data_IF_461379923806
#
_entry.id   IF_461379923806
#
_cell.length_a   1.000
_cell.length_b   1.000
_cell.length_c   1.000
_cell.angle_alpha   90.00
_cell.angle_beta   90.00
_cell.angle_gamma   90.00
#
_symmetry.space_group_name_H-M   'P 1'
#
loop_
_entity.id
_entity.type
_entity.pdbx_description
1 polymer ?
#
# COMPACT_ATOMS: atom_id res chain seq x y z
N UNK A 1 -0.53 21.71 -3.72
CA UNK A 1 -1.43 21.01 -3.01
C UNK A 1 -0.78 20.67 -1.20
N UNK A 2 -1.80 20.83 -0.27
CA UNK A 2 -1.01 20.31 0.83
C UNK A 2 -1.49 19.12 1.73
N UNK A 3 -0.68 18.58 2.56
CA UNK A 3 -0.72 17.47 3.04
C UNK A 3 -2.01 17.25 3.75
N UNK A 4 -3.00 18.24 4.30
CA UNK A 4 -4.45 18.09 5.11
C UNK A 4 -5.43 17.79 4.02
N UNK A 5 -4.95 18.24 2.69
CA UNK A 5 -6.00 17.97 1.24
C UNK A 5 -6.11 17.06 0.89
N UNK A 6 -4.68 15.98 0.88
CA UNK A 6 -4.57 14.75 0.48
C UNK A 6 -4.86 13.75 1.80
N UNK A 7 -5.01 13.96 3.07
CA UNK A 7 -6.06 13.29 4.08
C UNK A 7 -7.30 12.87 3.51
N UNK A 8 -8.14 14.82 3.62
CA UNK A 8 -9.51 14.68 3.23
C UNK A 8 -10.00 14.03 2.04
N UNK A 9 -8.95 13.85 1.03
CA UNK A 9 -9.46 13.43 0.17
C UNK A 9 -9.50 11.70 0.18
N UNK A 10 -8.23 11.26 0.75
CA UNK A 10 -8.14 9.75 1.35
C UNK A 10 -9.82 9.01 2.47
N UNK A 11 -10.06 10.18 3.10
CA UNK A 11 -11.26 10.59 3.64
C UNK A 11 -12.49 10.13 2.69
N UNK A 12 -12.60 10.88 2.50
CA UNK A 12 -14.13 11.24 1.45
C UNK A 12 -13.95 9.34 0.26
N UNK A 13 -12.64 9.17 0.31
CA UNK A 13 -12.59 7.91 -0.42
C UNK A 13 -13.13 6.55 0.23
N UNK A 14 -12.21 6.84 1.51
CA UNK A 14 -12.54 6.02 2.18
C UNK A 14 -13.96 5.55 2.52
N UNK A 15 -15.04 6.61 3.11
CA UNK A 15 -16.41 6.53 3.17
C UNK A 15 -17.12 6.09 1.54
N UNK A 16 -16.76 6.47 0.76
CA UNK A 16 -17.36 5.91 -0.56
C UNK A 16 -17.55 4.37 -1.02
N UNK A 17 -15.98 3.80 -0.42
CA UNK A 17 -16.02 2.42 -0.37
C UNK A 17 -16.73 1.89 0.47
N UNK A 18 -16.84 2.08 1.83
CA UNK A 18 -17.88 1.95 2.55
C UNK A 18 -18.98 1.28 2.33
N UNK A 19 -19.81 2.80 2.14
CA UNK A 19 -21.09 2.41 1.31
C UNK A 19 -21.35 1.33 -0.10
N UNK A 20 -20.43 1.41 -0.83
CA UNK A 20 -20.26 0.60 -2.01
C UNK A 20 -20.11 -1.13 -1.77
N UNK A 21 -19.18 -0.92 -0.32
CA UNK A 21 -19.25 -2.38 -0.24
C UNK A 21 -20.83 -3.01 0.97
N UNK A 22 -21.48 -1.97 1.41
CA UNK A 22 -22.48 -2.55 1.96
C UNK A 22 -23.99 -2.83 0.66
N UNK A 23 -23.47 -1.72 0.16
CA UNK A 23 -24.50 -1.88 -1.44
C UNK A 23 -24.18 -3.37 -2.00
N UNK A 24 -23.39 -3.95 -2.19
CA UNK A 24 -22.58 -4.85 -3.12
C UNK A 24 -22.83 -6.13 -2.12
N UNK A 25 -23.79 -6.04 -0.62
CA UNK A 25 -23.28 -6.90 0.14
C UNK A 25 -22.37 -7.91 0.53
N UNK A 26 -20.72 -7.54 0.29
CA UNK A 26 -19.49 -7.97 0.71
C UNK A 26 -19.68 -7.99 2.09
N UNK A 27 -20.29 -8.64 2.80
CA UNK A 27 -19.86 -9.07 4.27
C UNK A 27 -18.70 -9.77 4.73
N UNK A 28 -17.82 -9.57 3.94
CA UNK A 28 -16.11 -9.62 4.51
C UNK A 28 -16.13 -8.37 5.54
N UNK A 29 -15.49 -8.61 6.59
CA UNK A 29 -15.25 -8.04 7.28
C UNK A 29 -14.33 -7.62 6.88
N UNK A 30 -14.19 -6.30 6.20
CA UNK A 30 -13.13 -5.34 5.94
C UNK A 30 -11.43 -5.91 6.78
N UNK A 31 -10.82 -6.60 6.28
CA UNK A 31 -9.80 -7.48 6.35
C UNK A 31 -8.86 -6.05 6.48
N UNK A 32 -8.98 -5.58 7.95
CA UNK A 32 -7.74 -5.04 8.67
C UNK A 32 -6.45 -5.05 8.20
N UNK A 33 -6.35 -4.33 7.11
CA UNK A 33 -5.13 -4.59 7.24
C UNK A 33 -3.90 -4.79 8.12
N UNK A 34 -3.76 -6.34 8.32
CA UNK A 34 -2.98 -6.33 9.83
C UNK A 34 -1.49 -6.07 9.79
N UNK A 35 -1.43 -5.54 9.13
CA UNK A 35 0.04 -4.36 8.95
C UNK A 35 -0.35 -3.39 9.57
N UNK A 36 -0.18 -3.34 10.56
CA UNK A 36 0.37 -1.72 11.60
C UNK A 36 1.21 -1.23 11.01
N UNK A 37 0.25 0.11 10.65
CA UNK A 37 1.17 1.15 10.14
C UNK A 37 2.54 1.25 11.76
N UNK A 38 3.56 0.73 10.77
CA UNK A 38 5.29 0.05 11.65
C UNK A 38 4.93 1.81 11.96
N UNK A 39 5.15 2.04 13.13
CA UNK A 39 5.82 3.77 13.72
C UNK A 39 7.28 3.80 12.84
N UNK A 40 7.22 5.07 12.47
CA UNK A 40 8.45 5.18 11.54
C UNK A 40 8.42 4.39 9.97
N UNK A 41 7.68 4.25 9.67
CA UNK A 41 7.22 4.03 8.07
C UNK A 41 6.36 4.53 7.12
N UNK A 42 6.79 6.04 7.86
CA UNK A 42 6.09 6.86 6.22
C UNK A 42 5.97 6.35 4.87
N UNK A 43 6.91 5.67 4.73
CA UNK A 43 6.95 5.05 3.36
C UNK A 43 7.31 3.64 3.16
N UNK A 44 6.73 2.88 2.38
CA UNK A 44 6.77 1.80 1.97
C UNK A 44 7.96 1.30 0.87
N UNK A 45 8.84 0.98 1.12
CA UNK A 45 10.79 0.81 0.40
C UNK A 45 10.53 -0.54 -0.42
N UNK A 46 10.91 -0.64 -1.55
CA UNK A 46 11.17 -1.96 -2.46
C UNK A 46 11.85 -2.97 -1.59
N UNK A 47 12.77 -2.35 -0.94
CA UNK A 47 13.62 -3.29 -0.20
C UNK A 47 13.17 -3.82 0.93
N UNK A 48 12.02 -3.21 1.73
CA UNK A 48 10.83 -3.81 2.42
C UNK A 48 10.01 -4.43 1.89
N UNK A 49 9.47 -4.70 0.99
CA UNK A 49 8.38 -5.53 0.02
C UNK A 49 9.45 -6.87 -0.23
N UNK A 50 10.52 -6.98 -0.78
CA UNK A 50 11.29 -7.69 -1.20
C UNK A 50 11.79 -8.79 0.26
N UNK A 51 11.73 -8.17 1.53
CA UNK A 51 12.21 -8.80 2.27
C UNK A 51 10.97 -9.51 3.58
N UNK A 52 9.56 -9.28 3.22
CA UNK A 52 8.56 -9.10 4.08
C UNK A 52 8.04 -10.94 4.09
N UNK A 53 8.35 -11.04 5.11
CA UNK A 53 7.49 -12.89 5.27
C UNK A 53 6.36 -12.86 5.73
N UNK A 54 5.11 -13.88 4.93
CA UNK A 54 4.09 -13.94 5.91
C UNK A 54 3.85 -15.24 6.50
N UNK A 55 3.35 -15.00 7.73
CA UNK A 55 2.80 -16.64 7.97
C UNK A 55 1.93 -17.61 7.35
N UNK A 56 1.73 -18.46 7.28
CA UNK A 56 1.58 -19.30 6.39
C UNK A 56 0.02 -20.06 7.17
N UNK A 57 -1.09 -20.05 7.19
CA UNK A 57 -2.45 -20.79 7.29
C UNK A 57 -2.47 -22.38 7.45
N UNK A 58 -2.54 -22.59 8.35
CA UNK A 58 -2.55 -24.60 8.11
C UNK A 58 -4.27 -24.74 7.75
N UNK A 59 -5.02 -23.95 8.51
CA UNK A 59 -6.29 -24.26 8.78
C UNK A 59 -7.72 -23.53 8.17
N UNK A 60 -6.85 -22.71 7.04
CA UNK A 60 -7.60 -22.03 6.37
C UNK A 60 -7.23 -21.93 4.78
N UNK A 61 -7.71 -21.70 3.61
CA UNK A 61 -7.91 -21.73 2.41
C UNK A 61 -6.83 -20.11 2.52
N UNK A 62 -5.08 -20.75 2.02
CA UNK A 62 -4.27 -19.01 2.10
C UNK A 62 -4.33 -18.85 0.77
N UNK A 63 -3.82 -17.76 0.02
CA UNK A 63 -3.12 -17.30 -1.03
C UNK A 63 -2.03 -18.44 -1.05
N UNK A 64 -1.55 -18.77 -2.71
CA UNK A 64 -0.86 -19.56 -3.58
C UNK A 64 0.32 -18.16 -3.24
N UNK A 65 1.72 -19.12 -2.61
CA UNK A 65 2.48 -18.59 -2.21
C UNK A 65 3.33 -18.07 -3.53
N UNK A 66 3.33 -18.89 -4.68
CA UNK A 66 4.18 -18.64 -6.22
C UNK A 66 3.21 -17.24 -6.61
N UNK A 67 1.94 -17.07 -6.37
CA UNK A 67 1.35 -15.79 -6.60
C UNK A 67 1.45 -14.86 -6.43
N UNK A 68 1.71 -14.67 -4.32
CA UNK A 68 2.13 -14.07 -3.93
C UNK A 68 3.23 -13.28 -4.00
N UNK A 69 4.45 -14.12 -4.18
CA UNK A 69 6.01 -13.75 -4.91
C UNK A 69 5.82 -13.05 -5.65
N UNK A 70 5.47 -13.53 -6.88
CA UNK A 70 5.03 -12.75 -8.16
C UNK A 70 4.55 -11.60 -8.70
N UNK A 71 3.35 -11.43 -7.51
CA UNK A 71 2.82 -10.35 -7.08
C UNK A 71 3.98 -8.96 -6.66
N UNK A 72 4.47 -9.77 -5.15
CA UNK A 72 5.53 -8.75 -4.90
C UNK A 72 6.08 -8.31 -5.68
N UNK A 73 6.96 -9.05 -6.36
CA UNK A 73 8.10 -8.68 -7.46
C UNK A 73 7.24 -7.42 -8.14
N UNK A 74 6.54 -7.49 -9.09
CA UNK A 74 6.16 -6.58 -9.41
C UNK A 74 5.67 -5.31 -8.63
N UNK A 75 5.25 -5.10 -7.48
CA UNK A 75 5.16 -4.27 -6.45
C UNK A 75 6.10 -3.82 -6.03
N UNK A 76 7.28 -4.31 -6.06
CA UNK A 76 8.40 -3.90 -5.68
C UNK A 76 9.07 -3.34 -6.91
N UNK A 77 9.20 -3.84 -7.70
CA UNK A 77 10.30 -3.17 -9.51
C UNK A 77 9.03 -1.50 -9.62
N UNK A 78 7.73 -1.28 -9.51
CA UNK A 78 6.84 -0.18 -9.26
C UNK A 78 7.05 0.36 -8.53
N UNK A 79 7.36 0.46 -6.95
CA UNK A 79 7.80 1.00 -6.24
C UNK A 79 9.36 1.74 -6.08
N UNK A 80 10.43 0.82 -6.72
CA UNK A 80 11.88 1.16 -7.24
C UNK A 80 11.71 2.02 -8.34
N UNK A 81 10.65 2.33 -9.27
CA UNK A 81 10.76 3.39 -10.19
C UNK A 81 9.95 4.59 -9.64
N UNK A 82 8.81 4.60 -9.25
CA UNK A 82 8.19 5.75 -8.34
C UNK A 82 8.92 6.51 -7.29
N UNK A 83 10.53 4.93 -6.68
CA UNK A 83 10.95 6.18 -5.62
C UNK A 83 12.14 7.03 -6.65
N UNK A 84 12.47 6.80 -7.80
CA UNK A 84 13.65 7.21 -8.35
C UNK A 84 13.20 8.61 -8.72
N UNK A 85 11.84 8.41 -9.57
CA UNK A 85 11.20 9.89 -10.17
C UNK A 85 10.69 10.77 -9.14
N UNK A 86 9.89 10.11 -7.71
CA UNK A 86 10.28 11.03 -6.91
C UNK A 86 11.67 11.37 -6.81
N UNK A 87 12.74 11.04 -6.47
CA UNK A 87 13.76 11.76 -6.05
C UNK A 87 14.31 12.78 -6.65
N UNK A 88 14.34 12.39 -7.91
CA UNK A 88 14.64 13.01 -9.51
C UNK A 88 14.06 14.47 -9.23
N UNK A 89 12.05 14.97 -9.35
CA UNK A 89 11.38 15.43 -8.84
C UNK A 89 11.91 16.77 -7.40
N UNK A 90 12.41 15.72 -6.86
CA UNK A 90 12.37 16.46 -5.43
C UNK A 90 14.18 16.96 -5.25
N UNK A 91 15.05 16.36 -6.34
CA UNK A 91 16.04 16.91 -6.70
C UNK A 91 15.82 18.46 -7.41
N UNK A 92 15.38 18.50 -8.21
CA UNK A 92 14.84 19.63 -9.05
C UNK A 92 14.56 20.66 -8.58
N UNK A 93 13.28 20.61 -7.62
CA UNK A 93 12.72 21.27 -6.77
C UNK A 93 13.87 21.82 -5.92
N UNK A 94 14.22 21.12 -4.88
CA UNK A 94 15.58 21.86 -4.42
C UNK A 94 16.20 22.61 -4.93
N UNK A 95 16.86 22.51 -5.73
CA UNK A 95 17.89 22.72 -7.01
C UNK A 95 17.39 24.49 -7.79
N UNK A 96 16.11 24.58 -7.35
CA UNK A 96 14.86 26.03 -7.89
C UNK A 96 15.33 26.74 -7.17
N UNK A 97 15.39 26.07 -5.39
CA UNK A 97 15.97 27.23 -3.88
C UNK A 97 16.41 27.66 -3.51
#
# INVERSE_FOLDING_TARGET
MTDSELHRKLDALSETVSVLAEALGVASDPVKARHATVPGVDRLTAAQVMRVGFATTRLATGYSIEQVDRFLDRVAEEIAVLTVERDEARRERDALR
#
